data_IF_523007201781
#
_entry.id   IF_523007201781
#
_cell.length_a   1.000
_cell.length_b   1.000
_cell.length_c   1.000
_cell.angle_alpha   90.00
_cell.angle_beta   90.00
_cell.angle_gamma   90.00
#
_symmetry.space_group_name_H-M   'P 1'
#
loop_
_entity.id
_entity.type
_entity.pdbx_description
1 polymer ?
#
# COMPACT_ATOMS: atom_id res chain seq x y z
N UNK A 1 4.91 -5.00 10.49
CA UNK A 1 4.33 -4.62 9.27
C UNK A 1 5.25 -4.34 8.01
N UNK A 2 4.55 -4.63 7.06
CA UNK A 2 4.79 -3.99 5.37
C UNK A 2 3.52 -3.38 4.47
N UNK A 3 4.26 -2.13 4.49
CA UNK A 3 3.38 -1.51 3.10
C UNK A 3 3.89 -1.32 2.06
N UNK A 4 2.96 -1.44 0.59
CA UNK A 4 3.25 -1.44 -0.32
C UNK A 4 2.74 -0.07 -0.91
N UNK A 5 3.19 0.21 -2.10
CA UNK A 5 2.90 1.26 -2.72
C UNK A 5 3.38 1.60 -4.09
N UNK A 6 2.21 2.20 -4.89
CA UNK A 6 1.89 1.87 -6.29
C UNK A 6 1.73 3.61 -6.68
N UNK A 7 2.33 3.93 -7.63
CA UNK A 7 2.39 5.40 -8.20
C UNK A 7 0.97 5.03 -9.06
N UNK A 8 0.62 6.25 -9.68
CA UNK A 8 -0.38 6.82 -10.54
C UNK A 8 -0.50 5.27 -12.19
N UNK A 9 -1.10 4.88 -12.27
CA UNK A 9 -1.16 3.86 -12.93
C UNK A 9 -1.91 4.61 -14.40
N UNK A 10 -2.78 5.88 -14.34
CA UNK A 10 -3.50 6.57 -15.56
C UNK A 10 -3.97 5.52 -15.93
N UNK A 11 -4.30 4.81 -17.14
CA UNK A 11 -4.88 3.83 -18.04
C UNK A 11 -4.37 2.49 -17.92
N UNK A 12 -3.89 2.10 -17.35
CA UNK A 12 -3.00 0.56 -17.53
C UNK A 12 -3.68 0.29 -16.58
N UNK A 13 -4.06 -0.91 -16.36
CA UNK A 13 -4.69 -1.54 -15.51
C UNK A 13 -4.03 -3.05 -15.40
N UNK A 14 -3.96 -3.07 -16.68
CA UNK A 14 -2.91 -4.42 -16.58
C UNK A 14 -1.87 -4.58 -15.83
N UNK A 15 -0.96 -3.34 -15.83
CA UNK A 15 -0.05 -2.95 -15.07
C UNK A 15 -0.08 -2.87 -13.54
N UNK A 16 -1.24 -2.27 -13.20
CA UNK A 16 -2.18 -1.78 -12.06
C UNK A 16 -2.49 -3.34 -11.18
N UNK A 17 -2.99 -4.71 -12.26
CA UNK A 17 -3.44 -5.65 -11.42
C UNK A 17 -1.85 -6.62 -11.30
N UNK A 18 -0.78 -6.13 -12.20
CA UNK A 18 -0.02 -6.82 -11.62
C UNK A 18 1.22 -6.76 -10.61
N UNK A 19 0.59 -5.17 -10.55
CA UNK A 19 1.79 -4.57 -9.10
C UNK A 19 0.91 -4.99 -8.05
N UNK A 20 -0.56 -5.03 -8.24
CA UNK A 20 -1.21 -5.27 -6.77
C UNK A 20 -1.26 -6.69 -6.69
N UNK A 21 -0.91 -7.92 -7.89
CA UNK A 21 -0.94 -9.35 -7.31
C UNK A 21 0.24 -9.35 -6.48
N UNK A 22 1.81 -8.74 -7.23
CA UNK A 22 3.14 -8.66 -6.79
C UNK A 22 3.07 -8.42 -5.48
N UNK A 23 2.92 -7.12 -4.84
CA UNK A 23 2.63 -6.75 -3.41
C UNK A 23 1.72 -7.98 -2.49
N UNK A 24 0.64 -8.03 -2.74
CA UNK A 24 -0.52 -8.61 -2.14
C UNK A 24 0.02 -10.24 -1.91
N UNK A 25 -0.12 -10.61 -3.47
CA UNK A 25 0.01 -12.59 -3.04
C UNK A 25 1.79 -12.62 -3.08
N UNK A 26 2.91 -12.22 -3.36
CA UNK A 26 3.95 -12.46 -3.27
C UNK A 26 4.74 -12.08 -2.39
N UNK A 27 4.87 -10.67 -2.07
CA UNK A 27 5.51 -9.96 -1.18
C UNK A 27 4.66 -9.69 0.51
N UNK A 28 3.43 -10.34 0.35
CA UNK A 28 2.19 -10.54 1.44
C UNK A 28 1.73 -9.42 2.50
N UNK A 29 2.11 -7.93 1.40
CA UNK A 29 2.19 -6.81 2.31
C UNK A 29 1.15 -6.73 3.41
N UNK A 30 0.58 -6.21 4.38
CA UNK A 30 -0.12 -6.06 5.48
C UNK A 30 -0.93 -5.07 4.60
N UNK A 31 -0.60 -3.78 4.17
CA UNK A 31 -1.63 -3.09 2.80
C UNK A 31 -1.19 -2.49 1.97
N UNK A 32 -1.60 -2.06 0.57
CA UNK A 32 -1.41 -1.28 -0.51
C UNK A 32 -1.66 -0.24 -0.68
N UNK A 33 -1.25 1.08 -0.34
CA UNK A 33 -1.65 2.09 -0.72
C UNK A 33 -1.25 2.85 -2.23
N UNK A 34 -2.80 3.29 -3.14
CA UNK A 34 -2.14 4.06 -4.26
C UNK A 34 -2.62 5.34 -4.01
N UNK A 35 -1.28 5.80 -4.81
CA UNK A 35 -0.43 7.17 -5.04
C UNK A 35 -1.31 8.13 -5.48
N UNK A 36 -1.87 7.74 -6.72
CA UNK A 36 -2.31 8.19 -8.10
C UNK A 36 -4.14 9.46 -7.77
N UNK A 37 -3.92 10.42 -8.12
CA UNK A 37 -4.96 11.07 -8.33
C UNK A 37 -6.19 10.82 -9.39
N UNK A 38 -5.69 9.96 -10.47
CA UNK A 38 -6.51 8.76 -11.41
C UNK A 38 -7.70 8.44 -10.60
N UNK A 39 -8.49 7.70 -11.28
CA UNK A 39 -9.83 6.63 -11.20
C UNK A 39 -9.78 5.34 -11.00
N UNK A 40 -8.25 4.98 -11.25
CA UNK A 40 -7.34 3.95 -11.64
C UNK A 40 -7.71 2.49 -11.05
N UNK A 41 -7.99 3.15 -9.95
CA UNK A 41 -7.77 2.32 -8.73
C UNK A 41 -9.03 1.79 -8.23
N UNK A 42 -9.99 2.79 -8.37
CA UNK A 42 -11.22 2.48 -7.67
C UNK A 42 -11.98 1.57 -9.36
N UNK A 43 -11.63 2.15 -10.41
CA UNK A 43 -12.46 1.34 -11.47
C UNK A 43 -11.71 -0.24 -11.45
N UNK A 44 -10.87 -0.06 -11.19
CA UNK A 44 -10.19 -1.64 -10.66
C UNK A 44 -10.88 -2.36 -9.78
N UNK A 45 -11.14 -1.63 -8.71
CA UNK A 45 -11.79 -1.86 -7.52
C UNK A 45 -12.94 -2.34 -7.78
N UNK A 46 -14.10 -1.50 -8.41
CA UNK A 46 -15.59 -1.78 -8.77
C UNK A 46 -15.77 -2.49 -9.43
N UNK A 47 -14.96 -3.33 -10.43
CA UNK A 47 -14.73 -4.36 -12.10
C UNK A 47 -14.41 -5.23 -11.18
N UNK A 48 -14.20 -5.44 -9.97
CA UNK A 48 -13.69 -6.56 -9.20
C UNK A 48 -14.49 -7.34 -7.76
N UNK A 49 -15.24 -6.09 -7.16
CA UNK A 49 -16.46 -6.21 -6.57
C UNK A 49 -17.61 -6.99 -6.45
N UNK A 50 -17.92 -7.88 -6.15
CA UNK A 50 -19.03 -8.99 -6.04
C UNK A 50 -20.36 -8.13 -5.39
N UNK A 51 -20.85 -6.86 -5.54
CA UNK A 51 -22.17 -6.20 -5.05
C UNK A 51 -22.89 -6.93 -4.04
N UNK A 52 -22.22 -7.80 -3.53
CA UNK A 52 -23.09 -8.20 -1.99
C UNK A 52 -22.48 -7.83 -1.02
N UNK A 53 -23.65 -7.59 -0.23
CA UNK A 53 -23.31 -6.63 0.95
C UNK A 53 -23.23 -8.43 2.00
N UNK A 54 -22.24 -7.41 3.27
CA UNK A 54 -21.57 -8.07 4.49
C UNK A 54 -22.83 -9.53 5.01
N UNK A 55 -23.63 -9.04 5.04
CA UNK A 55 -25.02 -9.89 5.62
C UNK A 55 -25.22 -11.44 4.74
N UNK A 56 -25.46 -10.94 3.59
CA UNK A 56 -25.69 -11.93 2.64
C UNK A 56 -24.75 -12.91 2.58
N UNK A 57 -23.56 -12.30 2.13
CA UNK A 57 -22.29 -13.24 2.67
C UNK A 57 -21.92 -14.23 3.86
N UNK A 58 -22.29 -13.17 4.91
CA UNK A 58 -22.03 -14.16 6.55
C UNK A 58 -23.39 -15.41 6.12
N UNK A 59 -24.34 -14.94 5.87
CA UNK A 59 -25.47 -15.74 5.83
C UNK A 59 -24.98 -16.81 4.76
N UNK A 60 -24.88 -16.99 3.61
CA UNK A 60 -23.81 -17.67 2.18
C UNK A 60 -23.00 -18.87 2.75
N UNK A 61 -21.81 -18.33 3.83
CA UNK A 61 -20.92 -19.05 4.56
C UNK A 61 -21.49 -19.79 5.73
N UNK A 62 -22.25 -19.48 6.26
CA UNK A 62 -22.93 -20.42 7.16
C UNK A 62 -24.19 -21.52 6.41
N UNK A 63 -24.50 -20.91 5.44
CA UNK A 63 -25.21 -22.16 5.02
C UNK A 63 -24.52 -22.85 4.25
N UNK A 64 -23.32 -22.24 3.41
CA UNK A 64 -22.34 -23.64 2.53
C UNK A 64 -21.71 -24.08 4.07
N UNK A 65 -21.09 -23.75 5.07
CA UNK A 65 -20.42 -24.48 5.88
C UNK A 65 -21.50 -25.59 6.62
N UNK A 66 -22.68 -25.29 6.67
CA UNK A 66 -23.58 -26.37 7.73
C UNK A 66 -23.95 -27.32 6.66
N UNK A 67 -23.94 -26.89 5.00
CA UNK A 67 -24.70 -28.56 4.80
C UNK A 67 -24.02 -28.84 3.14
N UNK A 68 -23.34 -27.45 2.86
CA UNK A 68 -22.80 -27.29 1.42
C UNK A 68 -21.91 -28.71 1.09
N UNK A 69 -22.06 -28.54 -0.60
CA UNK A 69 -20.71 -29.58 -1.35
C UNK A 69 -19.17 -28.69 -1.04
N UNK A 70 -18.13 -29.78 -1.29
CA UNK A 70 -16.67 -29.55 -1.58
C UNK A 70 -17.12 -27.96 -2.38
N UNK A 71 -17.78 -28.10 -3.64
CA UNK A 71 -17.48 -27.30 -4.77
C UNK A 71 -18.40 -26.21 -4.34
N UNK A 72 -19.16 -25.83 -3.34
CA UNK A 72 -19.87 -24.69 -2.62
C UNK A 72 -18.96 -24.40 -1.79
N UNK A 73 -18.10 -25.05 -0.65
CA UNK A 73 -17.25 -24.53 0.30
C UNK A 73 -15.82 -23.60 -0.80
N UNK A 74 -15.41 -24.51 -2.07
CA UNK A 74 -14.27 -23.46 -2.80
C UNK A 74 -14.78 -22.44 -3.09
N UNK A 75 -16.14 -22.27 -4.00
CA UNK A 75 -16.28 -21.11 -3.99
C UNK A 75 -16.67 -19.79 -3.08
N UNK A 76 -17.55 -20.86 -1.92
CA UNK A 76 -17.29 -19.04 -1.05
C UNK A 76 -15.81 -18.75 -0.43
N UNK A 77 -15.04 -19.69 -0.59
CA UNK A 77 -13.47 -19.56 -0.08
C UNK A 77 -12.90 -18.74 -1.19
N UNK A 78 -13.31 -18.83 -2.30
CA UNK A 78 -12.62 -17.88 -3.62
C UNK A 78 -13.20 -16.65 -3.54
N UNK A 79 -14.78 -16.31 -3.27
CA UNK A 79 -15.01 -15.17 -2.98
C UNK A 79 -14.50 -14.45 -1.85
N UNK A 80 -14.34 -14.80 -0.67
CA UNK A 80 -13.59 -14.92 0.17
C UNK A 80 -12.31 -13.95 0.22
N UNK A 81 -11.48 -14.51 -0.49
CA UNK A 81 -10.06 -14.73 -0.67
C UNK A 81 -10.07 -13.28 -1.59
N UNK A 82 -10.62 -13.38 -2.51
CA UNK A 82 -10.82 -11.69 -3.62
C UNK A 82 -11.55 -10.76 -2.64
N UNK A 83 -12.01 -11.05 -2.03
CA UNK A 83 -12.81 -9.46 -1.03
C UNK A 83 -11.77 -9.32 -0.02
N UNK A 84 -10.89 -9.98 0.28
CA UNK A 84 -9.65 -10.03 1.44
C UNK A 84 -8.12 -9.18 1.00
N UNK A 85 -8.23 -9.97 -0.86
CA UNK A 85 -7.20 -9.16 -1.84
C UNK A 85 -7.59 -7.59 -2.14
N UNK A 86 -8.91 -7.57 -2.06
CA UNK A 86 -9.32 -5.88 -2.79
C UNK A 86 -9.32 -5.31 -1.06
N UNK A 87 -9.72 -5.70 -0.07
CA UNK A 87 -9.68 -4.73 1.42
C UNK A 87 -8.13 -4.51 1.97
N UNK A 88 -7.02 -5.01 0.95
CA UNK A 88 -5.85 -4.65 1.32
C UNK A 88 -5.42 -3.01 0.40
N UNK A 89 -6.29 -3.35 -0.55
CA UNK A 89 -5.82 -1.64 -1.87
C UNK A 89 -6.57 -0.73 -0.87
N UNK A 90 -5.95 0.39 -0.65
CA UNK A 90 -6.12 1.56 -0.07
C UNK A 90 -5.98 2.86 -0.79
N UNK A 91 -6.69 3.76 -1.21
CA UNK A 91 -6.48 5.02 -1.88
C UNK A 91 -5.55 5.82 -0.24
N UNK A 92 -3.92 6.73 -1.07
CA UNK A 92 -3.82 7.80 -0.11
C UNK A 92 -4.13 8.75 -0.09
N UNK A 93 -4.76 9.36 0.77
CA UNK A 93 -6.20 10.92 1.42
C UNK A 93 -6.07 12.01 0.35
N UNK A 94 -6.70 12.19 -0.26
CA UNK A 94 -6.73 13.60 -1.33
C UNK A 94 -6.61 14.46 -1.03
N UNK A 95 -6.03 15.68 -1.14
CA UNK A 95 -5.46 16.68 -0.86
C UNK A 95 -6.59 17.56 -0.06
N UNK A 96 -6.57 18.52 1.03
CA UNK A 96 -5.37 18.65 1.71
C UNK A 96 -5.19 17.55 2.82
N UNK A 97 -6.24 16.46 3.00
CA UNK A 97 -5.87 15.19 3.70
C UNK A 97 -4.53 14.37 3.80
N UNK A 98 -3.80 13.98 4.22
CA UNK A 98 -2.83 13.18 4.39
C UNK A 98 -2.77 12.01 5.39
N UNK A 99 -2.14 10.43 4.82
CA UNK A 99 -2.13 9.30 6.00
C UNK A 99 -0.68 9.46 6.48
N UNK A 100 -1.22 8.85 7.76
CA UNK A 100 -0.10 8.84 8.74
C UNK A 100 -0.01 7.45 9.47
N UNK A 101 1.04 6.50 9.09
CA UNK A 101 1.00 5.36 9.40
C UNK A 101 2.31 4.87 9.80
N UNK A 102 2.06 4.31 11.51
CA UNK A 102 3.47 3.79 12.02
C UNK A 102 4.22 2.45 11.87
N UNK A 103 5.03 2.71 11.50
CA UNK A 103 6.10 1.23 11.36
C UNK A 103 7.28 1.42 11.78
N UNK A 104 6.97 0.25 12.91
CA UNK A 104 8.16 0.23 14.23
C UNK A 104 7.77 1.29 15.13
N UNK A 105 8.88 1.90 15.02
CA UNK A 105 9.22 3.80 15.38
C UNK A 105 9.36 4.78 14.39
N UNK A 106 9.07 4.65 13.60
CA UNK A 106 8.59 5.27 12.31
C UNK A 106 7.56 6.03 11.86
N UNK A 107 7.55 7.17 12.03
CA UNK A 107 6.08 7.69 10.98
C UNK A 107 6.16 8.17 9.67
N UNK A 108 5.66 7.54 8.75
CA UNK A 108 5.21 7.15 7.53
C UNK A 108 4.33 7.99 7.36
N UNK A 109 4.75 9.40 6.27
CA UNK A 109 3.78 10.42 6.12
C UNK A 109 3.17 9.88 4.36
N UNK A 110 2.20 9.80 3.96
CA UNK A 110 1.67 9.33 3.41
C UNK A 110 0.65 10.25 2.14
N UNK A 111 1.04 11.09 1.09
CA UNK A 111 0.23 12.26 0.57
C UNK A 111 -0.30 11.95 -0.81
N UNK A 112 -0.62 12.38 -1.95
CA UNK A 112 -0.65 12.16 -3.16
C UNK A 112 0.74 13.05 -3.99
N UNK A 113 0.26 14.92 -3.39
CA UNK A 113 1.04 15.41 -3.89
C UNK A 113 2.05 16.10 -2.80
N UNK A 114 3.36 16.12 -3.28
CA UNK A 114 4.47 16.26 -2.04
C UNK A 114 4.68 17.97 -1.51
N UNK A 115 3.73 19.16 -2.66
CA UNK A 115 3.61 20.56 -2.73
C UNK A 115 2.72 20.99 -1.12
N UNK A 116 1.98 19.59 -1.02
CA UNK A 116 1.23 19.96 0.53
C UNK A 116 1.54 19.40 1.52
N UNK A 117 2.83 18.98 1.39
CA UNK A 117 3.53 18.48 2.54
C UNK A 117 4.20 19.63 3.16
N UNK A 118 4.20 20.77 4.51
CA UNK A 118 4.62 21.73 4.93
C UNK A 118 5.54 21.16 6.17
N UNK A 119 6.38 22.26 6.25
CA UNK A 119 7.64 22.30 7.07
C UNK A 119 7.19 21.07 8.74
N UNK A 120 5.99 21.51 9.44
CA UNK A 120 5.83 21.05 10.55
C UNK A 120 5.42 19.26 10.01
N UNK A 121 5.38 19.07 8.78
CA UNK A 121 5.26 17.53 8.87
C UNK A 121 6.15 16.66 8.41
N UNK A 122 7.14 17.84 7.82
CA UNK A 122 8.42 16.98 7.58
C UNK A 122 9.11 17.01 8.89
N UNK A 123 9.17 17.78 9.79
CA UNK A 123 9.91 17.86 11.14
C UNK A 123 9.09 16.73 12.17
N UNK A 124 7.65 16.18 12.02
CA UNK A 124 7.34 15.18 12.52
C UNK A 124 7.21 13.83 11.92
N UNK A 125 7.35 13.71 10.95
CA UNK A 125 7.49 12.40 9.91
C UNK A 125 9.11 11.56 9.78
N UNK A 126 9.24 10.42 9.71
CA UNK A 126 10.82 9.72 9.02
C UNK A 126 10.62 9.27 7.72
N UNK A 127 9.73 9.33 7.24
CA UNK A 127 9.54 8.85 5.43
C UNK A 127 8.42 9.82 5.17
N UNK A 128 8.31 10.81 4.06
CA UNK A 128 7.56 10.99 3.31
C UNK A 128 7.01 10.54 1.78
N UNK A 129 6.03 9.79 2.01
CA UNK A 129 5.99 9.01 0.42
C UNK A 129 4.69 9.55 0.02
N UNK A 130 4.80 10.06 -1.50
CA UNK A 130 4.36 10.45 -2.50
C UNK A 130 4.46 10.25 -3.93
N UNK A 131 2.75 10.66 -4.52
CA UNK A 131 2.76 10.02 -5.69
C UNK A 131 2.62 11.10 -7.06
N UNK A 132 2.97 12.38 -7.18
CA UNK A 132 2.98 13.34 -8.02
C UNK A 132 4.58 13.55 -8.77
N UNK A 133 6.00 12.35 -7.89
CA UNK A 133 7.23 12.04 -8.87
C UNK A 133 6.73 11.98 -10.45
N UNK A 134 7.75 12.23 -11.26
CA UNK A 134 7.74 11.70 -12.48
C UNK A 134 8.45 10.30 -13.11
N UNK A 135 9.24 10.40 -12.02
CA UNK A 135 10.40 8.81 -11.76
C UNK A 135 10.02 8.60 -10.43
N UNK A 136 11.07 7.26 -10.62
CA UNK A 136 10.89 6.42 -8.90
C UNK A 136 12.32 7.89 -8.58
N UNK A 137 11.94 7.65 -7.08
CA UNK A 137 12.78 9.60 -6.48
C UNK A 137 12.99 8.72 -5.15
N UNK A 138 14.15 9.01 -4.49
CA UNK A 138 14.25 8.82 -3.00
C UNK A 138 15.64 10.16 -2.85
N UNK A 139 15.11 10.51 -1.84
CA UNK A 139 16.11 11.64 -1.35
C UNK A 139 16.19 11.74 -0.08
N UNK A 140 17.25 11.69 0.82
CA UNK A 140 17.12 11.72 2.46
C UNK A 140 18.24 13.23 2.47
N UNK A 141 17.51 13.60 3.39
CA UNK A 141 18.01 15.54 4.61
C UNK A 141 17.88 14.97 5.76
N UNK A 142 19.11 14.82 6.30
CA UNK A 142 19.24 14.67 7.34
C UNK A 142 18.79 12.98 7.37
N UNK A 143 17.29 13.25 8.95
CA UNK A 143 17.20 11.80 9.13
C UNK A 143 15.65 11.79 8.44
N UNK A 144 15.46 12.40 7.66
CA UNK A 144 14.09 12.82 6.91
C UNK A 144 14.47 11.96 5.52
N UNK A 145 13.27 11.13 5.14
CA UNK A 145 13.44 10.45 3.67
C UNK A 145 12.29 10.80 3.01
N UNK A 146 12.38 11.00 1.44
CA UNK A 146 11.61 11.50 0.76
C UNK A 146 11.40 10.22 -0.26
N UNK A 147 10.16 9.58 -0.46
CA UNK A 147 10.18 8.58 -1.80
C UNK A 147 8.53 8.69 -2.45
N UNK A 148 9.01 8.45 -3.62
CA UNK A 148 7.94 8.14 -4.26
C UNK A 148 8.86 6.87 -5.22
N UNK A 149 7.89 5.92 -5.80
CA UNK A 149 7.57 4.86 -6.59
C UNK A 149 7.48 5.27 -8.09
N UNK A 150 7.53 6.77 -8.14
CA UNK A 150 7.47 7.07 -9.48
C UNK A 150 6.20 6.74 -10.33
N UNK A 151 5.02 6.85 -11.22
CA UNK A 151 4.65 6.64 -12.11
C UNK A 151 4.63 5.22 -12.57
N UNK A 152 3.51 4.20 -12.49
CA UNK A 152 3.66 2.74 -12.79
C UNK A 152 4.38 2.36 -14.04
N UNK A 153 3.83 3.48 -15.41
CA UNK A 153 4.92 3.17 -16.14
C UNK A 153 6.66 3.64 -16.04
N UNK A 154 7.00 4.01 -15.17
CA UNK A 154 8.04 3.66 -14.68
C UNK A 154 8.73 2.13 -14.15
N UNK A 155 7.71 1.51 -14.17
CA UNK A 155 8.04 0.25 -14.07
C UNK A 155 8.04 -0.53 -12.67
N UNK A 156 8.05 0.66 -11.17
CA UNK A 156 8.46 0.25 -10.21
C UNK A 156 6.88 0.03 -8.86
N UNK A 157 7.28 -0.64 -8.53
CA UNK A 157 6.48 -0.19 -6.87
C UNK A 157 7.29 -0.37 -5.59
N UNK A 158 6.65 0.24 -4.49
CA UNK A 158 7.36 0.59 -3.32
C UNK A 158 7.05 -0.20 -2.10
N UNK A 159 7.63 -0.88 -1.30
CA UNK A 159 7.72 -1.35 -0.03
C UNK A 159 8.82 -0.75 1.25
N UNK A 160 7.81 -0.64 1.96
CA UNK A 160 8.25 -0.52 3.46
C UNK A 160 8.36 -1.25 3.79
N UNK A 161 9.36 -2.00 4.56
CA UNK A 161 8.96 -3.40 5.74
C UNK A 161 10.38 -3.49 6.76
N UNK A 162 9.43 -3.22 7.50
CA UNK A 162 10.15 -3.40 9.65
C UNK A 162 10.33 -4.92 9.87
N UNK A 163 9.85 -5.74 9.23
CA UNK A 163 9.94 -7.38 9.35
C UNK A 163 11.77 -7.64 8.49
N UNK A 164 12.43 -6.73 7.89
CA UNK A 164 13.56 -7.41 7.24
C UNK A 164 14.47 -7.92 7.93
N UNK A 165 15.06 -8.73 7.85
CA UNK A 165 16.22 -9.68 8.55
C UNK A 165 17.31 -8.70 8.55
N UNK A 166 17.74 -7.94 8.18
CA UNK A 166 18.62 -6.71 8.45
C UNK A 166 18.66 -6.13 9.19
N UNK A 167 17.32 -5.88 10.08
CA UNK A 167 16.59 -5.06 11.06
C UNK A 167 17.00 -3.78 10.61
N UNK A 168 15.08 -3.46 11.64
CA UNK A 168 14.23 -1.91 11.68
C UNK A 168 13.67 -1.76 10.05
N UNK A 169 13.37 -0.50 9.57
CA UNK A 169 12.87 -0.15 8.75
C UNK A 169 13.32 -0.18 7.62
N UNK A 170 13.34 -1.19 6.39
CA UNK A 170 13.70 -0.58 4.92
C UNK A 170 12.95 -0.69 3.93
N UNK A 171 13.27 0.44 3.13
CA UNK A 171 12.41 0.97 2.29
C UNK A 171 13.28 0.41 0.64
N UNK A 172 12.45 -0.11 -0.42
CA UNK A 172 12.54 -0.47 -1.84
C UNK A 172 11.93 -0.35 -2.25
N UNK A 173 12.47 -0.40 -3.56
CA UNK A 173 11.90 -0.20 -5.12
C UNK A 173 12.21 -1.70 -5.36
N UNK A 174 11.01 -2.03 -6.12
CA UNK A 174 11.02 -3.18 -6.76
C UNK A 174 10.25 -2.96 -8.51
N UNK A 175 10.90 -3.51 -8.99
CA UNK A 175 10.25 -4.07 -10.16
C UNK A 175 9.14 -4.73 -10.59
N UNK A 176 8.28 -4.69 -11.77
CA UNK A 176 7.20 -5.40 -11.93
C UNK A 176 7.62 -7.58 -12.13
N UNK A 177 8.74 -7.68 -11.90
CA UNK A 177 9.50 -9.16 -11.74
C UNK A 177 9.00 -9.07 -10.57
N UNK A 178 9.73 -8.40 -9.19
CA UNK A 178 9.82 -8.89 -8.23
C UNK A 178 11.41 -8.38 -7.85
N UNK A 179 11.76 -8.24 -8.70
CA UNK A 179 13.33 -7.65 -8.53
C UNK A 179 13.84 -6.58 -7.85
N UNK A 180 14.29 -6.54 -6.56
CA UNK A 180 14.79 -5.47 -5.63
C UNK A 180 15.73 -4.54 -6.74
N UNK A 181 15.40 -3.62 -7.41
CA UNK A 181 16.03 -2.54 -8.08
C UNK A 181 16.60 -1.58 -6.96
N UNK A 182 15.90 -1.54 -6.43
CA UNK A 182 16.98 -0.65 -5.18
C UNK A 182 16.31 -0.71 -3.66
N UNK A 183 17.58 -0.41 -3.02
CA UNK A 183 16.92 -0.53 -1.11
C UNK A 183 17.72 0.14 -0.35
N UNK A 184 16.96 0.67 0.75
CA UNK A 184 17.90 1.73 1.51
C UNK A 184 16.80 1.41 3.64
N UNK A 185 18.19 1.32 4.07
CA UNK A 185 17.67 1.26 5.20
C UNK A 185 17.14 2.74 5.90
N UNK A 186 16.09 3.00 6.79
CA UNK A 186 15.68 4.07 7.15
C UNK A 186 15.94 4.34 8.77
N UNK A 187 17.40 5.18 8.03
CA UNK A 187 17.97 5.05 9.43
C UNK A 187 17.84 6.51 10.33
N UNK A 188 17.76 6.72 11.65
CA UNK A 188 17.21 7.48 12.88
C UNK A 188 16.98 7.49 13.88
N UNK A 189 16.72 8.37 14.71
CA UNK A 189 16.07 8.01 16.06
C UNK A 189 14.37 7.68 15.58
N UNK A 190 13.65 7.09 16.55
CA UNK A 190 12.75 6.76 16.14
C UNK A 190 11.68 8.03 17.00
N UNK A 191 9.64 7.76 16.59
CA UNK A 191 9.16 8.86 16.83
C UNK A 191 8.98 8.49 18.45
N UNK A 192 9.38 9.75 19.83
CA UNK A 192 9.67 9.37 21.05
C UNK A 192 8.16 9.84 21.19
N UNK A 193 6.83 9.20 21.78
CA UNK A 193 5.23 9.14 22.33
C UNK A 193 5.68 9.34 23.82
N UNK A 194 5.56 11.21 24.08
CA UNK A 194 5.39 11.29 25.22
C UNK A 194 3.46 11.66 25.25
N UNK A 195 2.89 10.76 26.69
CA UNK A 195 1.98 10.71 27.43
C UNK A 195 2.01 11.51 28.23
N UNK A 196 0.91 12.81 27.67
CA UNK A 196 1.00 13.64 28.76
C UNK A 196 0.51 13.13 30.17
N UNK A 197 0.56 13.56 31.42
CA UNK A 197 -0.12 12.51 32.35
C UNK A 197 -1.57 13.39 32.72
#
# INVERSE_FOLDING_TARGET
MRLGFIGPAKTDAGALEQAAKLLVCDLEVDAVIYLGEDEALRDFVAAHESGEDAQTIERRVAEVAATGSAEDIEEVLRMLRGARYLAKLGLAPPAPRRAMEMLDDRIVLIVRNKATVGEEDVINSNVVVYGDATTLMFKRFGPRCFFSPGPLDAGHVGLLDDRSERGGVVLQAIDLSGEVSWSEPIQGRGAKVMVAP
#
